data_IF_328989194527
#
_entry.id   IF_328989194527
#
_cell.length_a   1.000
_cell.length_b   1.000
_cell.length_c   1.000
_cell.angle_alpha   90.00
_cell.angle_beta   90.00
_cell.angle_gamma   90.00
#
_symmetry.space_group_name_H-M   'P 1'
#
loop_
_entity.id
_entity.type
_entity.pdbx_description
1 polymer ?
#
# COMPACT_ATOMS: atom_id res chain seq x y z
N UNK A 1 -20.75 -5.33 -2.84
CA UNK A 1 -21.12 -5.76 -1.76
C UNK A 1 -19.89 -6.41 -0.52
N UNK A 2 -19.13 -5.90 0.18
CA UNK A 2 -18.91 -4.96 1.07
C UNK A 2 -18.38 -3.75 0.29
N UNK A 3 -18.98 -2.20 1.07
CA UNK A 3 -18.93 -0.96 0.83
C UNK A 3 -17.55 -0.84 2.28
N UNK A 4 -16.55 -1.05 2.42
CA UNK A 4 -15.55 -0.99 3.54
C UNK A 4 -15.08 0.58 3.14
N UNK A 5 -15.20 1.40 3.78
CA UNK A 5 -15.04 2.96 4.02
C UNK A 5 -13.95 3.38 3.80
N UNK A 6 -12.69 2.91 2.68
CA UNK A 6 -11.59 3.16 2.72
C UNK A 6 -11.39 4.51 2.03
N UNK A 7 -12.27 4.43 1.21
CA UNK A 7 -12.20 5.51 0.21
C UNK A 7 -12.88 7.17 0.77
N UNK A 8 -13.21 7.10 2.12
CA UNK A 8 -13.72 8.51 2.89
C UNK A 8 -12.17 8.98 3.30
N UNK A 9 -11.24 8.90 2.71
CA UNK A 9 -9.78 9.42 2.91
C UNK A 9 -9.74 9.92 1.23
N UNK A 10 -10.29 10.29 0.60
CA UNK A 10 -10.10 11.35 -0.79
C UNK A 10 -10.21 12.68 -0.55
N UNK A 11 -10.02 12.71 0.32
CA UNK A 11 -9.92 14.36 1.06
C UNK A 11 -9.04 15.37 -0.33
N UNK A 12 -9.89 15.92 -0.95
CA UNK A 12 -9.09 17.11 -1.83
C UNK A 12 -7.92 18.23 -1.49
N UNK A 13 -7.67 18.24 -0.27
CA UNK A 13 -6.73 18.91 0.67
C UNK A 13 -5.92 18.22 1.59
N UNK A 14 -4.94 18.06 1.71
CA UNK A 14 -3.63 17.79 3.16
C UNK A 14 -4.77 18.05 4.32
N UNK A 15 -5.08 18.90 4.79
CA UNK A 15 -5.40 19.40 6.12
C UNK A 15 -7.07 19.06 6.38
N UNK A 16 -7.77 18.02 5.27
CA UNK A 16 -8.99 17.42 5.65
C UNK A 16 -7.98 16.01 5.78
N UNK A 17 -7.01 15.55 5.09
CA UNK A 17 -6.28 14.49 5.36
C UNK A 17 -5.41 13.74 6.73
N UNK A 18 -5.16 15.49 7.43
CA UNK A 18 -4.54 15.63 8.51
C UNK A 18 -5.85 14.94 9.51
N UNK A 19 -6.88 15.80 9.29
CA UNK A 19 -7.88 15.74 10.45
C UNK A 19 -8.47 13.74 10.53
N UNK A 20 -8.86 13.38 9.53
CA UNK A 20 -9.04 11.98 8.90
C UNK A 20 -7.94 11.36 9.49
N UNK A 21 -6.60 11.33 9.63
CA UNK A 21 -5.70 10.88 9.89
C UNK A 21 -5.37 10.80 11.26
N UNK A 22 -5.86 11.91 12.32
CA UNK A 22 -5.97 11.97 13.53
C UNK A 22 -6.85 11.21 14.57
N UNK A 23 -8.49 11.38 13.28
CA UNK A 23 -9.89 10.61 14.18
C UNK A 23 -9.00 8.45 13.88
N UNK A 24 -8.06 8.62 13.20
CA UNK A 24 -8.10 7.02 12.77
C UNK A 24 -7.31 7.04 13.98
N UNK A 25 -6.22 7.72 14.38
CA UNK A 25 -5.40 7.43 15.47
C UNK A 25 -5.86 7.25 16.75
N UNK A 26 -7.17 8.07 16.95
CA UNK A 26 -7.88 7.74 18.07
C UNK A 26 -8.76 6.67 18.26
N UNK A 27 -9.80 6.25 17.26
CA UNK A 27 -10.16 5.35 16.84
C UNK A 27 -9.72 4.00 16.89
N UNK A 28 -8.44 3.91 16.29
CA UNK A 28 -7.73 2.46 16.45
C UNK A 28 -6.54 2.16 17.07
N UNK A 29 -5.96 3.58 17.81
CA UNK A 29 -4.87 3.29 18.99
C UNK A 29 -5.24 2.07 20.14
N UNK A 30 -5.82 1.69 20.25
CA UNK A 30 -6.47 0.89 21.34
C UNK A 30 -6.51 -0.58 20.59
N UNK A 31 -6.76 -0.64 19.63
CA UNK A 31 -6.90 -2.32 18.82
C UNK A 31 -5.49 -2.74 18.37
N UNK A 32 -4.39 -1.90 17.81
CA UNK A 32 -3.50 -1.58 16.78
C UNK A 32 -2.47 -0.58 17.05
N UNK A 33 -2.25 -1.46 18.23
CA UNK A 33 -0.82 -0.24 18.86
C UNK A 33 0.28 -0.25 17.66
N UNK A 34 0.84 -1.03 17.36
CA UNK A 34 1.43 -1.58 16.56
C UNK A 34 1.64 -0.72 15.05
N UNK A 35 0.47 -0.57 14.75
CA UNK A 35 -0.14 -0.07 13.06
C UNK A 35 -0.11 0.95 13.52
N UNK A 36 -0.62 1.45 14.37
CA UNK A 36 -0.24 3.09 14.91
C UNK A 36 0.46 3.49 14.94
N UNK A 37 1.88 3.09 15.82
CA UNK A 37 3.35 3.23 16.22
C UNK A 37 3.95 3.38 14.46
N UNK A 38 3.99 2.33 13.09
CA UNK A 38 4.37 2.80 12.04
C UNK A 38 3.47 4.11 11.28
N UNK A 39 2.52 3.87 11.30
CA UNK A 39 1.55 5.06 10.94
C UNK A 39 2.41 6.35 11.22
N UNK A 40 2.38 6.84 12.52
CA UNK A 40 2.97 7.42 13.19
C UNK A 40 4.68 8.13 12.34
N UNK A 41 5.58 7.15 12.50
CA UNK A 41 6.79 7.57 11.95
C UNK A 41 6.75 8.22 10.69
N UNK A 42 5.93 7.25 9.77
CA UNK A 42 6.22 7.13 8.51
C UNK A 42 4.98 8.88 8.10
N UNK A 43 4.54 9.45 9.29
CA UNK A 43 3.53 10.64 9.22
C UNK A 43 4.01 11.46 7.73
N UNK A 44 5.43 11.85 7.67
CA UNK A 44 5.78 13.17 6.31
C UNK A 44 6.00 12.65 5.22
N UNK A 45 6.41 11.45 5.07
CA UNK A 45 6.35 10.43 4.10
C UNK A 45 4.77 10.32 3.43
N UNK A 46 3.80 9.80 4.44
CA UNK A 46 2.18 9.60 3.66
C UNK A 46 2.25 11.12 3.11
N UNK A 47 2.36 12.22 3.70
CA UNK A 47 1.73 13.70 3.30
C UNK A 47 2.54 13.69 1.74
N UNK A 48 3.67 13.48 1.44
CA UNK A 48 4.34 13.81 0.33
C UNK A 48 4.30 14.21 -1.05
N UNK A 49 3.04 12.84 -1.02
CA UNK A 49 2.11 12.63 -2.36
C UNK A 49 0.79 13.77 -2.55
N UNK A 50 0.70 14.64 -1.59
CA UNK A 50 0.12 16.18 -2.25
C UNK A 50 0.95 17.32 -2.47
N UNK A 51 2.11 17.03 -2.75
CA UNK A 51 2.88 18.01 -3.55
C UNK A 51 2.59 17.40 -5.29
N UNK A 52 2.22 16.46 -5.34
CA UNK A 52 1.60 16.29 -7.00
C UNK A 52 0.93 16.39 -7.40
N UNK A 53 0.82 17.14 -8.59
CA UNK A 53 -0.87 17.79 -9.35
C UNK A 53 -1.76 16.39 -9.37
N UNK A 54 -2.80 16.87 -9.38
CA UNK A 54 -3.62 16.46 -9.17
C UNK A 54 -4.74 15.54 -9.95
N UNK A 55 -4.02 15.07 -11.40
CA UNK A 55 -4.82 14.35 -12.44
C UNK A 55 -3.53 13.25 -11.82
N UNK A 56 -2.35 13.34 -11.36
CA UNK A 56 -1.53 12.17 -11.08
C UNK A 56 -1.74 11.13 -9.71
N UNK A 57 -2.96 11.80 -8.72
CA UNK A 57 -3.26 11.27 -7.77
C UNK A 57 -4.23 10.05 -7.65
N UNK A 58 -4.61 9.56 -8.57
CA UNK A 58 -5.39 8.21 -9.36
C UNK A 58 -4.39 7.22 -9.58
N UNK A 59 -3.32 7.52 -10.19
CA UNK A 59 -2.33 6.93 -10.21
C UNK A 59 -1.11 6.76 -9.25
N UNK A 60 -1.04 7.87 -8.45
CA UNK A 60 0.06 7.02 -7.61
C UNK A 60 -0.72 6.16 -6.35
N UNK A 61 -2.04 6.22 -5.87
CA UNK A 61 -2.77 5.60 -4.92
C UNK A 61 -3.17 3.89 -5.29
N UNK A 62 -2.77 3.97 -6.69
CA UNK A 62 -3.10 2.43 -7.11
C UNK A 62 -1.96 1.48 -7.09
N UNK A 63 -2.09 0.67 -6.16
CA UNK A 63 -1.64 -0.67 -5.90
C UNK A 63 -1.25 -1.56 -6.91
N UNK A 64 -1.80 -1.92 -7.57
CA UNK A 64 -2.20 -2.47 -9.05
C UNK A 64 -1.05 -2.81 -9.90
N UNK A 65 0.20 -1.65 -9.85
CA UNK A 65 1.53 -2.34 -10.40
C UNK A 65 1.74 -3.09 -9.59
N UNK A 66 2.30 -2.65 -8.57
CA UNK A 66 2.95 -3.62 -7.47
C UNK A 66 2.10 -4.91 -7.49
N UNK A 67 1.06 -4.91 -6.88
CA UNK A 67 0.64 -5.40 -6.64
C UNK A 67 0.31 -7.14 -7.93
N UNK A 68 0.25 -6.92 -8.64
CA UNK A 68 0.11 -7.19 -9.90
C UNK A 68 1.63 -8.44 -10.26
N UNK A 69 2.28 -7.44 -10.27
CA UNK A 69 3.45 -8.33 -10.76
C UNK A 69 4.12 -9.02 -9.40
N UNK A 70 3.67 -8.82 -8.20
CA UNK A 70 4.31 -9.57 -7.05
C UNK A 70 3.58 -11.13 -6.90
N UNK A 71 1.96 -10.73 -7.56
CA UNK A 71 1.10 -12.04 -6.93
C UNK A 71 1.63 -12.60 -8.27
N UNK A 72 2.23 -12.77 -9.32
CA UNK A 72 2.48 -13.41 -10.50
C UNK A 72 3.50 -14.16 -9.62
N UNK A 73 4.71 -13.45 -9.07
CA UNK A 73 5.96 -14.10 -8.06
C UNK A 73 5.70 -15.16 -7.25
N UNK A 74 4.38 -14.38 -6.62
CA UNK A 74 4.43 -15.55 -5.56
C UNK A 74 3.65 -16.48 -5.90
N UNK A 75 2.69 -16.47 -7.09
CA UNK A 75 2.25 -17.90 -7.87
C UNK A 75 2.71 -18.81 -8.11
N UNK A 76 4.19 -17.97 -8.35
CA UNK A 76 5.09 -19.35 -9.39
C UNK A 76 5.87 -19.72 -8.20
N UNK A 77 6.26 -18.75 -7.24
CA UNK A 77 7.18 -19.53 -5.66
C UNK A 77 6.42 -20.62 -5.62
N UNK A 78 4.77 -20.75 -4.78
CA UNK A 78 4.12 -21.10 -4.44
C UNK A 78 3.76 -22.75 -5.32
N UNK A 79 4.11 -22.69 -6.48
CA UNK A 79 3.85 -23.71 -7.65
C UNK A 79 5.01 -24.51 -7.35
N UNK A 80 6.96 -23.78 -7.24
CA UNK A 80 7.80 -25.05 -7.13
C UNK A 80 7.89 -24.94 -5.88
N UNK A 81 7.44 -24.64 -4.77
CA UNK A 81 8.20 -25.52 -3.50
C UNK A 81 9.00 -24.94 -3.47
N UNK A 82 9.57 -23.46 -3.51
CA UNK A 82 10.87 -23.10 -3.18
C UNK A 82 11.55 -22.65 -4.28
N UNK A 83 12.71 -22.04 -4.30
CA UNK A 83 13.47 -21.28 -5.25
C UNK A 83 14.73 -22.74 -4.71
N UNK A 84 14.90 -23.44 -6.04
CA UNK A 84 16.00 -24.31 -6.11
C UNK A 84 17.43 -23.73 -6.18
N UNK A 85 18.26 -23.87 -7.65
CA UNK A 85 19.14 -22.71 -7.73
C UNK A 85 18.91 -21.78 -8.33
N UNK A 86 19.96 -20.59 -8.25
CA UNK A 86 20.26 -19.55 -8.82
C UNK A 86 19.24 -19.59 -10.10
N UNK A 87 19.75 -19.91 -10.67
CA UNK A 87 19.71 -20.12 -12.16
C UNK A 87 18.03 -20.55 -12.97
N UNK A 88 17.43 -21.88 -11.92
CA UNK A 88 15.81 -22.20 -12.08
C UNK A 88 15.37 -20.91 -11.46
N UNK A 89 15.87 -19.77 -10.46
CA UNK A 89 15.04 -18.60 -9.84
C UNK A 89 14.35 -17.63 -10.86
N UNK A 90 15.72 -17.16 -11.55
CA UNK A 90 15.47 -16.75 -12.63
C UNK A 90 15.10 -16.76 -13.75
N UNK A 91 15.07 -17.70 -13.96
CA UNK A 91 14.44 -17.99 -15.26
C UNK A 91 12.94 -18.37 -15.01
N UNK A 92 12.29 -18.59 -14.02
CA UNK A 92 10.84 -19.05 -13.62
C UNK A 92 10.25 -17.38 -13.03
N UNK A 93 11.42 -16.83 -12.25
CA UNK A 93 10.55 -15.41 -12.06
C UNK A 93 10.20 -14.28 -12.44
N UNK A 94 11.52 -14.01 -13.96
CA UNK A 94 11.51 -13.33 -15.18
C UNK A 94 9.99 -13.34 -16.06
N UNK A 95 9.12 -12.28 -16.10
CA UNK A 95 8.38 -12.85 -17.39
C UNK A 95 9.78 -12.30 -18.38
N UNK A 96 9.17 -12.91 -19.45
CA UNK A 96 10.39 -12.41 -20.76
C UNK A 96 9.31 -11.27 -21.70
#
# INVERSE_FOLDING_TARGET
MAPFGFWAALAGTKKDAEKAYDEFLELYSKKFTKACDCLKKDRDTLFTFYNFPAEHWSHIRTTNPIESTFATVRLRTKRTKGCGSRIATLTHTCPK
#
